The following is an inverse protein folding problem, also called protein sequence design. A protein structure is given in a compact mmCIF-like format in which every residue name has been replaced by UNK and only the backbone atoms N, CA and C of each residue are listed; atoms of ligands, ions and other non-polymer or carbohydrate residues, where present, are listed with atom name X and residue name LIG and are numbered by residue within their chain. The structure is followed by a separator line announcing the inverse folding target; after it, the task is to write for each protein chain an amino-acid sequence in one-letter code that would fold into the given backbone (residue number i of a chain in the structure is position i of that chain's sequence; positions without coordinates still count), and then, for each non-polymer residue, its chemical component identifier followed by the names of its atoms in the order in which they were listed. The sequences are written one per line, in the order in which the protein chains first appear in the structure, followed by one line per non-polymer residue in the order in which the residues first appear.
data_IF_411824795059
#
_entry.id   IF_411824795059
#
_cell.length_a   1.000
_cell.length_b   1.000
_cell.length_c   1.000
_cell.angle_alpha   90.00
_cell.angle_beta   90.00
_cell.angle_gamma   90.00
#
_symmetry.space_group_name_H-M   'P 1'
#
loop_
_entity.id
_entity.type
_entity.pdbx_description
1 polymer ?
#
# COMPACT_ATOMS: atom_id res chain seq x y z
N UNK A 1 -5.28 4.35 -2.04
CA UNK A 1 -4.40 3.96 -3.05
C UNK A 1 -3.89 4.97 -4.50
N UNK A 2 -2.67 5.42 -4.56
CA UNK A 2 -2.86 5.46 -5.61
C UNK A 2 -1.38 5.10 -6.97
N UNK A 3 -1.10 4.81 -7.52
CA UNK A 3 -0.37 3.55 -8.23
C UNK A 3 0.68 5.07 -9.42
N UNK A 4 1.58 5.55 -8.81
CA UNK A 4 2.03 6.76 -9.67
C UNK A 4 3.04 5.66 -10.71
N UNK A 5 3.12 6.87 -11.79
CA UNK A 5 3.54 5.77 -13.30
C UNK A 5 4.91 5.78 -13.69
N UNK A 6 5.72 5.82 -12.41
CA UNK A 6 7.06 5.32 -12.09
C UNK A 6 7.46 4.07 -11.30
N UNK A 7 6.37 3.61 -10.94
CA UNK A 7 6.54 2.12 -9.99
C UNK A 7 6.23 2.09 -8.68
N UNK A 8 6.38 3.91 -8.13
CA UNK A 8 6.28 3.65 -6.75
C UNK A 8 4.49 3.42 -6.62
N UNK A 9 4.07 2.94 -4.84
CA UNK A 9 3.08 2.44 -4.66
C UNK A 9 3.22 3.32 -3.74
N UNK A 10 2.02 4.53 -3.64
CA UNK A 10 1.65 5.17 -2.40
C UNK A 10 0.49 4.07 -1.18
N UNK A 11 0.72 3.64 -0.27
CA UNK A 11 -0.46 3.02 0.77
C UNK A 11 -0.84 4.22 1.71
N UNK A 12 -1.68 4.61 1.54
CA UNK A 12 -3.00 4.99 2.95
C UNK A 12 -3.72 4.08 3.60
N UNK A 13 -4.03 4.12 4.94
CA UNK A 13 -4.84 3.15 5.74
C UNK A 13 -5.60 3.35 6.64
N UNK A 14 -6.86 3.41 6.94
CA UNK A 14 -7.37 3.07 8.33
C UNK A 14 -6.47 2.12 9.17
N UNK A 15 -7.11 2.55 10.45
CA UNK A 15 -6.67 1.90 11.82
C UNK A 15 -7.60 2.15 12.47
N UNK A 16 -8.10 1.41 13.10
CA UNK A 16 -9.46 2.14 13.84
C UNK A 16 -8.53 2.09 15.48
N UNK A 17 -7.74 2.86 15.50
CA UNK A 17 -6.93 2.72 16.90
C UNK A 17 -7.73 3.49 18.21
N UNK A 18 -7.93 2.88 19.11
CA UNK A 18 -8.84 3.23 20.53
C UNK A 18 -8.34 4.73 20.52
N UNK A 19 -9.39 6.38 20.71
CA UNK A 19 -8.86 7.16 20.95
C UNK A 19 -7.69 7.03 22.07
N UNK A 20 -6.64 8.02 21.84
CA UNK A 20 -5.70 8.13 23.02
C UNK A 20 -4.35 7.35 22.94
N UNK A 21 -4.73 6.15 21.80
CA UNK A 21 -3.48 5.67 21.56
C UNK A 21 -2.02 6.18 20.16
N UNK A 22 -1.67 6.89 21.23
CA UNK A 22 -0.25 7.23 21.05
C UNK A 22 0.67 5.91 20.91
N UNK A 23 1.68 6.11 20.44
CA UNK A 23 2.76 5.15 20.21
C UNK A 23 2.74 3.77 19.80
N UNK A 24 1.95 3.61 18.46
CA UNK A 24 1.27 2.41 17.44
C UNK A 24 2.15 2.94 16.25
N UNK A 25 3.22 1.97 16.05
CA UNK A 25 3.68 1.74 14.98
C UNK A 25 3.05 1.04 13.65
N UNK A 26 3.32 0.90 12.86
CA UNK A 26 2.84 0.00 11.65
C UNK A 26 4.33 -0.51 10.95
N UNK A 27 4.36 -2.06 10.90
CA UNK A 27 5.15 -2.37 10.39
C UNK A 27 4.43 -3.03 8.81
N UNK A 28 5.31 -2.44 7.89
CA UNK A 28 5.17 -2.28 6.58
C UNK A 28 5.56 -4.08 5.79
N UNK A 29 5.46 -5.12 5.58
CA UNK A 29 6.09 -6.19 5.14
C UNK A 29 5.82 -6.53 3.54
N UNK A 30 5.90 -6.89 2.47
CA UNK A 30 6.15 -6.75 1.11
C UNK A 30 6.33 -8.23 0.95
N UNK A 31 5.56 -9.05 0.08
CA UNK A 31 5.83 -10.23 -0.85
C UNK A 31 5.79 -9.33 -2.41
N UNK A 32 6.77 -10.08 -2.94
CA UNK A 32 6.62 -9.87 -4.54
C UNK A 32 6.70 -11.25 -5.45
N UNK A 33 5.84 -11.31 -6.52
CA UNK A 33 5.65 -12.42 -6.87
C UNK A 33 5.27 -13.59 -6.28
N UNK A 34 4.75 -13.45 -5.22
CA UNK A 34 3.95 -14.56 -4.26
C UNK A 34 5.52 -15.07 -3.18
N UNK A 35 6.50 -15.02 -3.94
CA UNK A 35 8.08 -14.77 -2.19
C UNK A 35 7.65 -14.43 -1.23
N UNK A 36 8.53 -14.64 -0.19
CA UNK A 36 8.51 -14.58 1.34
C UNK A 36 8.27 -13.07 1.76
N UNK A 37 7.35 -12.91 2.70
CA UNK A 37 7.01 -11.40 3.09
C UNK A 37 8.62 -10.94 3.87
N UNK A 38 9.04 -9.53 3.17
CA UNK A 38 10.44 -9.52 4.03
C UNK A 38 9.79 -7.49 4.96
N UNK A 39 10.59 -7.27 5.69
CA UNK A 39 10.11 -5.96 6.39
C UNK A 39 10.88 -4.92 5.85
N UNK A 40 10.00 -4.20 5.10
CA UNK A 40 9.88 -2.85 4.25
C UNK A 40 10.37 -1.63 4.76
N UNK A 41 9.66 -1.12 5.75
CA UNK A 41 9.82 -0.26 6.75
C UNK A 41 9.01 0.01 8.31
N UNK A 42 9.01 0.41 8.51
CA UNK A 42 8.49 0.83 10.57
C UNK A 42 8.04 2.30 10.69
N UNK A 43 6.69 2.61 10.29
CA UNK A 43 6.21 3.91 10.17
C UNK A 43 5.12 4.35 11.46
N UNK A 44 5.06 5.63 11.80
CA UNK A 44 4.48 5.74 13.10
C UNK A 44 3.06 6.41 12.04
N UNK A 45 3.38 6.98 11.08
CA UNK A 45 2.06 7.05 10.08
C UNK A 45 1.24 6.12 9.70
N UNK A 46 -0.08 6.37 9.15
CA UNK A 46 -0.88 5.66 8.43
C UNK A 46 -0.83 6.17 7.04
N UNK A 47 0.84 6.24 6.60
CA UNK A 47 0.65 6.62 5.02
C UNK A 47 1.85 5.79 5.22
N UNK A 48 2.82 5.55 3.86
CA UNK A 48 3.69 4.99 3.06
C UNK A 48 3.83 4.93 1.83
N UNK A 49 4.79 4.93 1.23
CA UNK A 49 5.46 5.34 -0.17
C UNK A 49 6.81 4.47 -0.88
N UNK A 50 6.27 2.87 -1.17
CA UNK A 50 7.30 2.55 -1.71
C UNK A 50 7.93 2.55 -2.94
N UNK A 51 9.33 3.39 -3.15
CA UNK A 51 10.20 3.01 -4.06
C UNK A 51 11.07 2.39 -4.39
N UNK A 52 10.94 1.16 -3.82
CA UNK A 52 11.67 0.05 -4.07
C UNK A 52 11.46 -0.89 -4.54
N UNK A 53 10.14 -1.18 -5.54
CA UNK A 53 9.57 -2.34 -6.07
C UNK A 53 10.48 -2.33 -7.35
N UNK A 54 11.04 -3.62 -7.40
CA UNK A 54 12.16 -4.20 -8.63
C UNK A 54 11.13 -3.62 -10.09
N UNK A 55 11.80 -3.16 -10.81
CA UNK A 55 11.31 -3.10 -12.53
C UNK A 55 10.68 -4.49 -12.88
N UNK A 56 9.30 -4.70 -13.77
CA UNK A 56 8.96 -5.48 -14.08
C UNK A 56 8.97 -6.41 -13.09
N UNK A 57 8.50 -6.23 -11.74
CA UNK A 57 7.46 -7.12 -11.25
C UNK A 57 5.82 -7.22 -11.60
N UNK A 58 5.73 -8.28 -11.53
CA UNK A 58 4.01 -8.44 -11.79
C UNK A 58 2.97 -8.37 -11.23
N UNK A 59 3.27 -8.54 -9.48
CA UNK A 59 2.84 -8.09 -8.23
C UNK A 59 3.21 -7.78 -7.31
N UNK A 60 3.08 -7.21 -6.25
CA UNK A 60 3.13 -7.38 -4.93
C UNK A 60 1.85 -7.13 -3.89
N UNK A 61 2.40 -7.95 -2.99
CA UNK A 61 1.23 -8.19 -1.85
C UNK A 61 2.06 -7.13 -0.38
N UNK A 62 1.53 -6.32 -0.25
CA UNK A 62 1.93 -5.46 1.33
C UNK A 62 1.20 -6.54 2.79
N UNK A 63 1.68 -6.64 3.18
CA UNK A 63 1.24 -6.96 4.73
C UNK A 63 1.59 -5.25 5.72
N UNK A 64 0.32 -4.93 6.18
CA UNK A 64 0.57 -4.19 7.13
C UNK A 64 0.20 -4.42 8.20
N UNK A 65 0.88 -4.71 9.79
CA UNK A 65 0.67 -4.29 10.93
C UNK A 65 0.74 -3.35 12.42
N UNK A 66 0.02 -2.96 13.33
CA UNK A 66 -0.36 -2.03 13.73
C UNK A 66 0.50 -2.77 14.70
N UNK A 67 1.72 -2.26 15.90
CA UNK A 67 2.27 -3.05 16.92
C UNK A 67 2.68 -1.38 17.55
N UNK A 68 1.95 -1.96 19.12
CA UNK A 68 2.33 -1.07 19.93
C UNK A 68 2.22 -1.68 21.48
N UNK A 69 3.64 -0.96 22.04
CA UNK A 69 4.35 -1.75 23.06
C UNK A 69 5.60 -3.23 22.55
N UNK A 70 4.52 -3.89 23.14
CA UNK A 70 4.44 -5.44 22.68
C UNK A 70 3.50 -6.32 22.49
N UNK A 71 2.50 -5.40 21.99
CA UNK A 71 1.03 -6.25 21.38
C UNK A 71 0.92 -5.98 20.02
N UNK A 72 0.40 -6.78 18.86
CA UNK A 72 0.18 -6.68 17.88
C UNK A 72 -1.34 -6.75 17.15
N UNK A 73 -1.71 -6.18 16.67
CA UNK A 73 -2.98 -6.17 16.01
C UNK A 73 -2.81 -7.22 15.24
N UNK A 74 -4.25 -6.88 14.11
CA UNK A 74 -5.12 -7.54 12.68
C UNK A 74 -3.91 -7.03 12.00
N UNK A 75 -3.39 -7.89 11.02
CA UNK A 75 -3.13 -7.07 9.91
C UNK A 75 -3.98 -7.16 8.85
N UNK A 76 -3.44 -5.71 7.74
CA UNK A 76 -4.66 -5.89 7.09
C UNK A 76 -3.49 -6.19 5.49
N UNK A 77 -4.01 -6.71 4.11
CA UNK A 77 -3.48 -6.86 3.12
C UNK A 77 -3.64 -6.24 2.25
N UNK A 78 -2.91 -5.85 1.19
CA UNK A 78 -2.99 -5.05 -0.11
C UNK A 78 -2.52 -5.53 -1.06
N UNK A 79 -3.30 -6.39 -2.11
CA UNK A 79 -2.44 -6.71 -3.48
C UNK A 79 -2.50 -5.59 -4.50
N UNK A 80 -1.04 -5.55 -4.89
CA UNK A 80 -1.56 -4.37 -5.90
C UNK A 80 -0.54 -5.46 -7.37
N UNK A 81 -1.43 -5.64 -8.48
CA UNK A 81 -0.97 -6.04 -9.36
C UNK A 81 -0.33 -5.08 -10.50
N UNK A 82 0.82 -5.13 -10.94
CA UNK A 82 1.38 -4.47 -11.91
C UNK A 82 0.95 -5.29 -13.69
N UNK A 83 -0.39 -4.91 -14.04
CA UNK A 83 -0.82 -5.59 -15.31
C UNK A 83 0.25 -5.68 -15.91
N UNK A 84 0.80 -6.91 -16.71
CA UNK A 84 1.45 -6.66 -17.86
C UNK A 84 1.00 -6.73 -18.84
N UNK A 85 0.25 -5.32 -19.38
CA UNK A 85 -0.03 -4.66 -20.44
C UNK A 85 0.65 -3.61 -20.56
N UNK A 86 1.78 -3.67 -21.34
CA UNK A 86 2.81 -2.82 -21.79
C UNK A 86 3.36 -1.76 -20.87
N UNK A 87 4.85 -1.67 -21.38
CA UNK A 87 5.24 -0.55 -20.70
C UNK A 87 4.63 0.41 -22.28
N UNK A 88 4.15 1.01 -22.33
CA UNK A 88 3.45 2.03 -23.04
C UNK A 88 2.95 3.06 -22.50
N UNK A 89 3.91 4.06 -22.17
CA UNK A 89 3.42 5.22 -21.52
C UNK A 89 2.32 6.21 -22.64
N UNK A 90 1.35 6.11 -22.24
CA UNK A 90 0.35 7.06 -23.12
C UNK A 90 -0.13 7.85 -22.37
N UNK A 91 0.40 8.70 -22.30
CA UNK A 91 -0.23 10.53 -21.52
C UNK A 91 -1.79 10.51 -21.67
N UNK A 92 -2.21 10.05 -20.69
CA UNK A 92 -3.65 10.64 -20.88
C UNK A 92 -3.94 12.13 -19.81
N UNK A 93 -4.46 13.18 -20.65
CA UNK A 93 -4.40 14.43 -20.38
C UNK A 93 -5.30 14.43 -18.95
N UNK A 94 -5.60 15.52 -17.52
CA UNK A 94 -5.84 15.60 -16.78
C UNK A 94 -7.52 15.89 -17.13
N UNK A 95 -8.68 15.39 -17.02
CA UNK A 95 -9.71 15.66 -17.39
C UNK A 95 -10.99 14.47 -16.61
N UNK A 96 -10.72 13.67 -16.02
CA UNK A 96 -12.30 12.72 -16.60
C UNK A 96 -12.61 12.91 -14.82
N UNK A 97 -13.77 13.21 -14.66
CA UNK A 97 -14.33 13.54 -13.23
C UNK A 97 -15.24 12.42 -12.67
N UNK A 98 -14.96 11.08 -12.13
CA UNK A 98 -15.22 10.00 -11.42
C UNK A 98 -15.99 10.00 -9.90
N UNK A 99 -17.47 10.69 -9.64
CA UNK A 99 -17.40 11.09 -8.54
C UNK A 99 -18.53 9.29 -8.43
N UNK A 100 -18.30 9.08 -7.55
CA UNK A 100 -19.31 7.48 -7.20
C UNK A 100 -20.28 7.82 -6.20
N UNK A 101 -21.32 7.76 -6.43
CA UNK A 101 -22.93 7.52 -5.60
C UNK A 101 -23.28 6.28 -5.00
N UNK A 102 -23.63 5.80 -4.05
CA UNK A 102 -23.91 4.46 -3.32
C UNK A 102 -25.69 4.88 -3.29
N UNK A 103 -25.95 3.78 -4.08
CA UNK A 103 -27.41 2.76 -4.19
C UNK A 103 -27.69 1.71 -3.03
N UNK A 104 -28.69 2.30 -2.49
CA UNK A 104 -29.77 1.52 -1.41
C UNK A 104 -29.19 0.81 -0.26
#
# INVERSE_FOLDING_TARGET
MNLEADGAVELSWKADNPAGASGTVYEIQRSIAGGPFTLVDVVGERSFTDNTIPAGSSSVVYQITGVRSTTRGESAQFLVNFGTAGMTASAINPGDDTSFHMAG
#
